data_IF_609092618655
#
_entry.id   IF_609092618655
#
_cell.length_a   1.000
_cell.length_b   1.000
_cell.length_c   1.000
_cell.angle_alpha   90.00
_cell.angle_beta   90.00
_cell.angle_gamma   90.00
#
_symmetry.space_group_name_H-M   'P 1'
#
loop_
_entity.id
_entity.type
_entity.pdbx_description
1 polymer ?
#
# COMPACT_ATOMS: atom_id res chain seq x y z
N UNK A 1 -0.94 9.52 11.27
CA UNK A 1 -0.41 8.29 10.90
C UNK A 1 -1.44 7.82 10.38
N UNK A 2 -0.82 6.66 9.01
CA UNK A 2 -1.83 5.75 8.46
C UNK A 2 -2.78 5.28 9.25
N UNK A 3 -3.97 4.80 9.43
CA UNK A 3 -4.77 4.54 8.22
C UNK A 3 -5.04 3.55 7.66
N UNK A 4 -4.39 2.54 8.16
CA UNK A 4 -3.90 1.44 7.77
C UNK A 4 -5.44 0.30 7.96
N UNK A 5 -6.07 0.70 9.01
CA UNK A 5 -7.23 -0.02 9.07
C UNK A 5 -7.74 -0.35 8.12
N UNK A 6 -8.86 0.17 6.68
CA UNK A 6 -8.76 -0.18 5.61
C UNK A 6 -8.51 -1.63 4.72
N UNK A 7 -7.42 -1.62 5.34
CA UNK A 7 -6.47 -2.77 3.97
C UNK A 7 -6.71 -4.12 5.60
N UNK A 8 -7.01 -4.03 7.00
CA UNK A 8 -7.12 -4.76 7.72
C UNK A 8 -7.74 -6.81 7.02
N UNK A 9 -7.50 -7.39 7.54
CA UNK A 9 -8.08 -8.87 6.56
C UNK A 9 -8.04 -8.86 5.47
N UNK A 10 -7.23 -8.24 4.48
CA UNK A 10 -7.45 -7.93 2.89
C UNK A 10 -6.20 -8.59 2.52
N UNK A 11 -6.45 -9.83 1.51
CA UNK A 11 -5.44 -10.67 1.05
C UNK A 11 -4.40 -9.49 0.39
N UNK A 12 -3.33 -10.47 0.16
CA UNK A 12 -2.25 -9.91 -0.79
C UNK A 12 -2.51 -10.02 -2.52
N UNK A 13 -2.55 -8.51 -2.83
CA UNK A 13 -2.37 -8.44 -4.07
C UNK A 13 -1.10 -8.64 -5.15
N UNK A 14 -0.84 -9.06 -6.06
CA UNK A 14 0.10 -8.52 -6.95
C UNK A 14 -0.22 -8.26 -8.50
N UNK A 15 0.71 -8.28 -9.17
CA UNK A 15 0.43 -8.08 -10.57
C UNK A 15 -0.05 -9.43 -11.06
N UNK A 16 0.31 -10.51 -11.13
CA UNK A 16 0.00 -12.33 -11.44
C UNK A 16 -0.91 -13.29 -10.13
N UNK A 17 -1.67 -12.11 -9.36
CA UNK A 17 -2.44 -12.79 -8.76
C UNK A 17 -3.48 -11.13 -7.83
N UNK A 18 -4.39 -11.66 -8.25
CA UNK A 18 -5.34 -10.11 -8.20
C UNK A 18 -6.79 -10.74 -7.23
N UNK A 19 -6.51 -10.44 -6.03
CA UNK A 19 -7.00 -10.23 -4.78
C UNK A 19 -8.35 -9.64 -3.87
N UNK A 20 -7.74 -7.92 -5.00
CA UNK A 20 -8.28 -6.78 -4.61
C UNK A 20 -9.91 -7.07 -4.70
N UNK A 21 -10.61 -5.67 -4.35
CA UNK A 21 -12.00 -5.16 -3.91
C UNK A 21 -12.43 -4.52 -5.36
N UNK A 22 -11.31 -4.23 -6.17
CA UNK A 22 -11.31 -3.42 -7.53
C UNK A 22 -12.29 -3.95 -8.14
N UNK A 23 -13.56 -4.00 -9.17
CA UNK A 23 -14.49 -4.94 -10.11
C UNK A 23 -13.75 -4.36 -11.31
N UNK A 24 -12.57 -3.08 -11.71
CA UNK A 24 -12.61 -3.07 -13.03
C UNK A 24 -10.96 -2.49 -13.44
N UNK A 25 -10.42 -3.32 -12.59
CA UNK A 25 -8.81 -3.38 -13.06
C UNK A 25 -7.93 -3.98 -11.67
N UNK A 26 -7.04 -4.75 -11.77
CA UNK A 26 -6.05 -5.26 -10.85
C UNK A 26 -5.33 -4.20 -10.19
N UNK A 27 -5.12 -4.10 -8.73
CA UNK A 27 -5.09 -2.96 -8.46
C UNK A 27 -3.11 -3.31 -8.33
N UNK A 28 -2.80 -4.43 -8.27
CA UNK A 28 -0.96 -5.05 -8.43
C UNK A 28 -0.91 -4.62 -9.95
N UNK A 29 -1.71 -4.21 -10.56
CA UNK A 29 -1.07 -3.95 -11.83
C UNK A 29 -1.45 -2.45 -12.18
N UNK A 30 -2.42 -1.61 -11.45
CA UNK A 30 -2.39 -0.38 -11.41
C UNK A 30 -1.43 0.72 -10.95
N UNK A 31 -0.93 -0.23 -9.92
CA UNK A 31 0.04 0.79 -8.58
C UNK A 31 1.32 0.33 -9.31
N UNK A 32 1.53 -0.69 -9.36
CA UNK A 32 3.10 -1.91 -9.78
C UNK A 32 3.73 -2.13 -8.73
N UNK A 33 2.59 -2.28 -7.67
CA UNK A 33 3.06 -2.57 -6.26
C UNK A 33 2.52 -4.38 -5.57
N UNK A 34 3.03 -4.75 -5.23
CA UNK A 34 2.55 -6.07 -4.09
C UNK A 34 1.94 -5.07 -2.89
N UNK A 35 0.38 -5.50 -2.39
CA UNK A 35 0.17 -5.00 -1.20
C UNK A 35 -1.36 -5.71 -1.25
N UNK A 36 -1.36 -5.21 0.18
CA UNK A 36 -3.00 -5.43 0.76
C UNK A 36 -3.82 -4.54 0.48
N UNK A 37 -4.52 -4.75 -1.03
CA UNK A 37 -5.41 -3.65 -1.77
C UNK A 37 -6.70 -3.78 -0.93
N UNK A 38 -7.74 -2.54 -1.39
CA UNK A 38 -8.62 -2.80 -1.41
C UNK A 38 -9.30 -2.30 -2.55
N UNK A 39 -10.02 -1.44 -3.01
CA UNK A 39 -10.21 -0.45 -3.60
C UNK A 39 -8.78 -0.05 -4.19
N UNK A 40 -7.49 -0.76 -4.54
CA UNK A 40 -6.51 -0.35 -4.50
C UNK A 40 -5.78 0.35 -2.97
N UNK A 41 -5.18 1.44 -2.86
CA UNK A 41 -4.50 1.63 -1.81
C UNK A 41 -4.40 3.29 -1.70
N UNK A 42 -4.46 3.68 -0.46
CA UNK A 42 -4.37 5.09 -0.17
C UNK A 42 -2.77 5.33 -0.03
N UNK A 43 -2.03 4.61 0.30
CA UNK A 43 -0.82 4.11 0.34
C UNK A 43 0.02 3.28 -0.14
N UNK A 44 0.83 3.71 -0.94
CA UNK A 44 1.55 3.30 -1.20
C UNK A 44 3.15 2.86 -1.38
N UNK A 45 3.68 2.14 -0.31
CA UNK A 45 4.57 2.37 0.32
C UNK A 45 5.91 1.27 -0.40
N UNK A 46 5.26 0.05 -1.30
CA UNK A 46 5.97 -0.54 -2.11
C UNK A 46 6.11 0.02 -3.64
N UNK A 47 5.28 1.04 -3.77
CA UNK A 47 5.65 1.77 -5.37
C UNK A 47 7.11 2.37 -5.52
N UNK A 48 7.23 2.86 -6.61
CA UNK A 48 8.35 3.12 -7.28
C UNK A 48 8.62 4.46 -6.62
N UNK A 49 10.28 3.91 -6.45
CA UNK A 49 10.93 4.96 -5.95
C UNK A 49 11.01 6.45 -6.77
N UNK A 50 10.63 7.61 -5.90
CA UNK A 50 10.84 9.25 -6.47
C UNK A 50 9.51 9.67 -7.30
N UNK A 51 9.61 10.90 -8.18
CA UNK A 51 8.75 11.35 -9.21
C UNK A 51 7.85 11.81 -8.14
N UNK A 52 6.53 12.28 -8.48
CA UNK A 52 5.21 12.81 -8.18
C UNK A 52 4.61 12.43 -7.33
N UNK A 53 4.09 12.65 -6.70
CA UNK A 53 3.00 12.28 -5.61
C UNK A 53 1.20 11.50 -6.05
N UNK A 54 1.12 12.63 -7.33
CA UNK A 54 -0.03 12.20 -7.59
C UNK A 54 -0.26 11.05 -8.41
N UNK A 55 0.70 10.45 -9.11
CA UNK A 55 1.21 9.13 -9.91
C UNK A 55 1.13 7.88 -9.07
N UNK A 56 0.08 7.26 -9.02
CA UNK A 56 -0.22 6.27 -8.00
C UNK A 56 0.32 4.85 -8.20
N UNK A 57 1.68 4.86 -8.46
CA UNK A 57 2.71 3.95 -9.11
C UNK A 57 3.95 3.97 -8.05
N UNK A 58 3.86 5.38 -7.86
CA UNK A 58 4.82 5.96 -6.69
C UNK A 58 4.98 5.48 -5.56
N UNK A 59 5.79 5.87 -4.82
CA UNK A 59 6.33 5.35 -2.90
C UNK A 59 5.40 6.89 -2.31
N UNK A 60 4.10 6.39 -2.10
CA UNK A 60 3.19 8.49 -1.47
C UNK A 60 2.38 7.44 -0.20
N UNK A 61 1.75 8.37 0.24
CA UNK A 61 1.22 8.59 1.51
C UNK A 61 -0.35 9.71 1.46
N UNK A 62 -1.55 9.29 0.68
CA UNK A 62 -2.10 10.62 0.26
C UNK A 62 -3.07 11.01 1.63
N UNK A 63 -3.17 10.17 2.59
CA UNK A 63 -3.69 10.82 3.83
C UNK A 63 -2.45 11.40 5.09
N UNK A 64 -1.28 11.50 4.56
CA UNK A 64 -0.70 12.09 5.32
C UNK A 64 0.60 12.97 4.77
N UNK A 65 0.56 12.96 4.03
CA UNK A 65 2.05 13.74 2.70
C UNK A 65 1.10 14.12 1.61
N UNK A 66 1.35 15.43 0.93
CA UNK A 66 1.54 15.30 -0.48
C UNK A 66 2.23 15.65 -0.93
N UNK A 67 3.53 14.75 -0.34
CA UNK A 67 4.89 14.35 -1.18
C UNK A 67 5.51 13.21 -1.55
N UNK A 68 6.28 12.89 -2.55
CA UNK A 68 6.67 11.53 -2.70
C UNK A 68 7.17 11.18 -1.26
N UNK A 69 6.93 10.06 -0.57
CA UNK A 69 7.51 9.40 -0.20
C UNK A 69 9.56 9.83 0.00
N UNK A 70 10.26 9.82 0.70
CA UNK A 70 12.10 9.59 0.29
C UNK A 70 12.10 8.20 1.29
N UNK A 71 11.76 7.60 2.05
CA UNK A 71 12.06 6.82 2.16
C UNK A 71 11.04 5.78 3.45
N UNK A 72 10.39 5.02 3.44
CA UNK A 72 9.71 3.92 4.02
C UNK A 72 10.45 2.68 5.20
N UNK A 73 9.90 2.72 6.05
CA UNK A 73 10.34 1.44 7.11
C UNK A 73 9.11 0.86 7.81
N UNK A 74 8.83 -0.43 7.33
CA UNK A 74 8.13 -1.52 8.24
C UNK A 74 9.08 -2.01 9.35
N UNK A 75 8.03 -1.92 10.68
CA UNK A 75 8.85 -3.02 11.10
C UNK A 75 7.42 -3.33 12.60
N UNK A 76 7.92 -4.19 12.84
CA UNK A 76 7.12 -5.21 14.05
C UNK A 76 7.73 -4.92 15.59
N UNK A 77 7.11 -4.76 16.30
CA UNK A 77 7.30 -5.70 17.70
C UNK A 77 6.70 -5.87 18.48
N UNK A 78 6.87 -7.16 18.96
CA UNK A 78 5.86 -7.97 19.81
C UNK A 78 5.53 -7.51 21.12
N UNK A 79 3.89 -7.72 20.61
CA UNK A 79 3.19 -7.29 21.87
C UNK A 79 2.83 -8.43 23.20
N UNK A 80 3.70 -8.03 24.38
CA UNK A 80 3.94 -8.86 25.60
C UNK A 80 3.84 -10.39 24.90
N UNK A 81 4.60 -11.77 25.40
CA UNK A 81 4.62 -12.91 25.04
C UNK A 81 3.86 -13.06 26.75
N UNK A 82 2.42 -12.96 26.50
CA UNK A 82 2.14 -13.70 27.94
C UNK A 82 2.50 -15.15 27.62
N UNK A 83 3.04 -15.57 28.64
CA UNK A 83 3.36 -16.77 28.55
C UNK A 83 2.56 -18.02 29.54
#
# INVERSE_FOLDING_TARGET
MADLNPLLNHMFTTRDRDNDFSSDFNCGIKTESGWWHNECTSANINGDYGGMYNNTTKMHWKTWKPNALKQTRMMIKPSRVIG
#
